data_IF_384597919871
#
_entry.id   IF_384597919871
#
_cell.length_a   1.000
_cell.length_b   1.000
_cell.length_c   1.000
_cell.angle_alpha   90.00
_cell.angle_beta   90.00
_cell.angle_gamma   90.00
#
_symmetry.space_group_name_H-M   'P 1'
#
loop_
_entity.id
_entity.type
_entity.pdbx_description
1 polymer ?
#
# COMPACT_ATOMS: atom_id res chain seq x y z
N UNK A 1 18.67 6.85 -22.93
CA UNK A 1 19.34 6.19 -21.99
C UNK A 1 17.60 5.55 -21.54
N UNK A 2 17.51 4.57 -21.68
CA UNK A 2 16.31 4.00 -21.08
C UNK A 2 16.86 2.50 -19.96
N UNK A 3 16.19 2.74 -18.33
CA UNK A 3 16.38 2.29 -17.39
C UNK A 3 15.56 0.89 -17.50
N UNK A 4 16.11 -0.52 -17.40
CA UNK A 4 15.33 -1.53 -17.81
C UNK A 4 15.15 -2.21 -16.10
N UNK A 5 13.76 -2.48 -16.05
CA UNK A 5 13.67 -3.18 -14.48
C UNK A 5 14.13 -4.08 -14.73
N UNK A 6 14.89 -5.18 -13.51
CA UNK A 6 15.41 -6.16 -13.08
C UNK A 6 13.77 -6.75 -13.27
N UNK A 7 13.68 -8.30 -13.66
CA UNK A 7 12.90 -9.45 -14.38
C UNK A 7 11.86 -9.62 -13.00
N UNK A 8 13.09 -9.93 -11.81
CA UNK A 8 12.15 -10.20 -10.67
C UNK A 8 11.12 -9.66 -9.77
N UNK A 9 11.33 -8.17 -10.31
CA UNK A 9 10.65 -6.96 -9.88
C UNK A 9 9.34 -6.67 -11.03
N UNK A 10 9.26 -7.33 -12.01
CA UNK A 10 8.49 -6.83 -13.25
C UNK A 10 7.48 -7.99 -13.20
N UNK A 11 6.32 -7.99 -13.51
CA UNK A 11 5.04 -8.52 -13.43
C UNK A 11 4.34 -8.22 -14.93
N UNK A 12 4.50 -9.38 -15.70
CA UNK A 12 3.67 -9.34 -16.89
C UNK A 12 1.85 -9.46 -17.08
N UNK A 13 1.76 -9.50 -15.79
CA UNK A 13 -0.05 -10.06 -15.73
C UNK A 13 -0.70 -8.18 -15.79
N UNK A 14 -1.90 -8.35 -15.93
CA UNK A 14 -2.60 -7.10 -16.64
C UNK A 14 -3.70 -6.37 -14.96
N UNK A 15 -4.04 -7.62 -14.15
CA UNK A 15 -5.12 -7.12 -13.15
C UNK A 15 -4.51 -6.82 -11.88
N UNK A 16 -4.43 -6.04 -11.41
CA UNK A 16 -4.24 -5.42 -9.63
C UNK A 16 -4.19 -6.25 -8.68
N UNK A 17 -5.08 -7.09 -8.81
CA UNK A 17 -4.86 -8.41 -7.96
C UNK A 17 -3.73 -9.07 -8.00
N UNK A 18 -3.53 -9.31 -8.84
CA UNK A 18 -2.49 -10.44 -9.20
C UNK A 18 -0.80 -9.81 -8.78
N UNK A 19 -0.97 -8.15 -8.81
CA UNK A 19 0.54 -7.30 -7.97
C UNK A 19 -0.28 -7.56 -6.54
N UNK A 20 -1.16 -7.48 -6.06
CA UNK A 20 -1.01 -7.66 -4.67
C UNK A 20 -1.05 -9.30 -4.29
N UNK A 21 -1.20 -10.59 -4.76
CA UNK A 21 -0.78 -11.74 -4.69
C UNK A 21 0.67 -12.00 -4.63
N UNK A 22 1.17 -11.16 -5.79
CA UNK A 22 2.98 -11.14 -6.05
C UNK A 22 3.41 -10.95 -4.86
N UNK A 23 3.04 -9.50 -4.56
CA UNK A 23 3.91 -8.94 -3.15
C UNK A 23 3.11 -8.82 -1.78
N UNK A 24 1.94 -9.81 -1.74
CA UNK A 24 1.86 -10.34 -0.40
C UNK A 24 1.00 -11.90 -0.76
N UNK A 25 1.61 -12.64 -0.43
CA UNK A 25 1.20 -13.92 -0.97
C UNK A 25 0.65 -14.38 0.70
N UNK A 26 -0.91 -14.65 0.67
CA UNK A 26 -1.48 -14.99 1.44
C UNK A 26 -1.89 -13.66 2.43
N UNK A 27 -1.68 -12.48 2.29
CA UNK A 27 -1.59 -11.63 2.99
C UNK A 27 -2.38 -11.22 4.61
N UNK A 28 -3.89 -12.08 4.56
CA UNK A 28 -5.09 -12.52 5.87
C UNK A 28 -4.36 -13.08 6.99
N UNK A 29 -3.55 -14.37 6.16
CA UNK A 29 -3.12 -15.26 7.53
C UNK A 29 -1.65 -14.34 7.78
N UNK A 30 -0.92 -13.75 7.39
CA UNK A 30 0.64 -13.25 7.94
C UNK A 30 0.08 -12.03 8.48
N UNK A 31 -0.90 -11.29 8.38
CA UNK A 31 -1.34 -9.65 8.41
C UNK A 31 -1.17 -9.54 10.06
N UNK A 32 -0.90 -10.91 10.73
CA UNK A 32 -0.33 -10.15 12.62
C UNK A 32 1.05 -10.31 12.26
N UNK A 33 1.96 -10.56 11.73
CA UNK A 33 3.45 -11.42 11.20
C UNK A 33 4.18 -10.15 11.01
N UNK A 34 4.81 -9.27 12.12
CA UNK A 34 6.01 -7.87 11.28
C UNK A 34 6.52 -8.14 10.44
N UNK A 35 7.74 -9.21 10.04
CA UNK A 35 8.48 -9.23 9.54
C UNK A 35 7.96 -9.99 8.07
N UNK A 36 6.72 -10.66 8.23
CA UNK A 36 6.14 -10.47 6.76
C UNK A 36 6.06 -9.14 5.79
N UNK A 37 5.14 -8.48 6.95
CA UNK A 37 4.50 -7.16 6.62
C UNK A 37 5.91 -5.89 6.41
N UNK A 38 7.01 -5.79 7.23
CA UNK A 38 7.82 -4.90 6.94
C UNK A 38 8.78 -5.03 5.72
N UNK A 39 8.64 -6.45 5.19
CA UNK A 39 10.12 -6.90 4.34
C UNK A 39 9.19 -6.86 2.73
N UNK A 40 8.09 -6.31 2.69
CA UNK A 40 6.86 -6.19 1.44
C UNK A 40 6.21 -4.70 1.04
N UNK A 41 6.85 -4.45 -0.31
CA UNK A 41 6.18 -2.66 -0.99
C UNK A 41 5.62 -2.90 -2.43
N UNK A 42 4.60 -2.38 -2.24
CA UNK A 42 4.01 -2.04 -3.77
C UNK A 42 4.98 -0.99 -3.93
N UNK A 43 5.45 -0.69 -5.16
CA UNK A 43 5.76 0.70 -5.96
C UNK A 43 4.78 1.06 -7.11
N UNK A 44 4.81 2.24 -7.01
CA UNK A 44 3.95 2.53 -7.95
C UNK A 44 4.23 3.76 -8.72
N UNK A 45 4.21 4.43 -9.80
CA UNK A 45 4.98 5.07 -10.35
C UNK A 45 4.60 6.17 -10.47
N UNK A 46 3.10 6.43 -10.28
CA UNK A 46 1.97 7.35 -10.44
C UNK A 46 1.08 7.28 -9.36
N UNK A 47 0.93 8.29 -8.85
CA UNK A 47 -0.24 8.66 -7.72
C UNK A 47 -1.51 8.50 -7.98
N UNK A 48 -1.98 8.72 -9.21
CA UNK A 48 -3.18 8.21 -10.39
C UNK A 48 -4.07 6.91 -9.60
N UNK A 49 -3.57 6.00 -9.47
CA UNK A 49 -4.25 4.65 -9.04
C UNK A 49 -3.68 3.90 -7.73
N UNK A 50 -3.16 5.12 -6.70
CA UNK A 50 -2.68 4.43 -5.45
C UNK A 50 -3.45 4.19 -4.49
N UNK A 51 -4.69 4.75 -4.65
CA UNK A 51 -5.69 4.87 -3.80
C UNK A 51 -6.83 3.53 -3.89
N UNK A 52 -7.08 3.17 -5.40
CA UNK A 52 -7.60 1.70 -5.77
C UNK A 52 -6.22 0.68 -5.37
N UNK A 53 -5.34 0.79 -4.91
CA UNK A 53 -4.44 -0.58 -4.67
C UNK A 53 -4.64 -0.66 -3.29
N UNK A 54 -4.47 0.73 -2.71
CA UNK A 54 -4.65 0.91 -1.11
C UNK A 54 -5.86 0.58 -0.56
N UNK A 55 -7.13 0.80 -1.19
CA UNK A 55 -8.11 0.17 -0.67
C UNK A 55 -8.56 -1.31 -0.87
N UNK A 56 -8.27 -2.11 -1.79
CA UNK A 56 -8.03 -3.40 -2.45
C UNK A 56 -6.98 -3.90 -1.08
N UNK A 57 -6.30 -3.65 -1.01
CA UNK A 57 -4.95 -3.94 -0.02
C UNK A 57 -6.15 -3.57 2.01
N UNK A 58 -6.43 -2.55 2.20
CA UNK A 58 -7.16 -2.25 3.32
C UNK A 58 -8.24 -3.13 3.45
N UNK A 59 -9.10 -3.19 2.44
CA UNK A 59 -10.52 -4.41 2.28
C UNK A 59 -9.97 -5.81 2.39
N UNK A 60 -8.87 -6.12 2.75
CA UNK A 60 -8.73 -7.58 3.00
C UNK A 60 -7.98 -7.69 4.35
N UNK A 61 -7.64 -7.02 4.47
CA UNK A 61 -7.02 -7.04 6.28
C UNK A 61 -7.70 -7.04 6.95
N UNK A 62 -7.64 -7.95 8.00
CA UNK A 62 -9.07 -8.57 9.64
C UNK A 62 -8.57 -7.27 10.15
N UNK A 63 -10.04 -6.27 10.54
CA UNK A 63 -10.22 -5.48 11.45
C UNK A 63 -10.89 -4.27 11.07
N UNK A 64 -10.80 -3.15 12.37
CA UNK A 64 -11.72 -2.08 11.04
C UNK A 64 -10.72 -1.15 10.30
N UNK A 65 -10.73 -0.50 9.63
CA UNK A 65 -10.55 0.39 8.83
C UNK A 65 -10.70 1.96 9.58
N UNK A 66 -9.71 2.88 9.65
CA UNK A 66 -9.62 3.92 10.30
C UNK A 66 -9.10 5.23 9.38
N UNK A 67 -10.04 6.30 9.27
CA UNK A 67 -9.12 6.94 8.33
C UNK A 67 -8.82 7.95 9.17
N UNK A 68 -7.07 8.42 9.36
CA UNK A 68 -6.45 9.50 9.75
C UNK A 68 -6.40 11.16 9.09
N UNK A 69 -6.87 11.97 9.30
CA UNK A 69 -7.30 13.16 8.94
C UNK A 69 -5.73 13.71 9.10
N UNK A 70 -4.72 14.53 8.09
CA UNK A 70 -4.11 15.23 8.72
C UNK A 70 -4.05 16.17 9.30
N UNK A 71 -3.69 16.75 10.62
CA UNK A 71 -3.31 18.08 10.80
C UNK A 71 -2.42 18.90 10.24
N UNK A 72 -3.01 19.51 9.37
CA UNK A 72 -2.26 20.61 8.43
C UNK A 72 -1.97 21.60 9.03
N UNK A 73 -2.96 21.93 10.18
CA UNK A 73 -2.56 23.48 11.21
C UNK A 73 -2.87 23.10 12.27
N UNK A 74 -1.73 23.07 13.31
CA UNK A 74 -1.71 23.59 14.32
C UNK A 74 -2.32 24.82 14.88
N UNK A 75 -3.53 25.65 15.13
CA UNK A 75 -4.35 26.68 15.36
C UNK A 75 -3.30 26.91 16.68
N UNK A 76 -2.30 27.73 16.80
CA UNK A 76 -2.23 28.71 17.80
C UNK A 76 -3.58 29.59 18.26
N UNK A 77 -3.82 28.64 19.51
CA UNK A 77 -4.75 29.20 20.02
C UNK A 77 -4.71 30.74 20.61
N UNK A 78 -4.76 31.81 19.60
CA UNK A 78 -4.86 33.10 20.06
C UNK A 78 -6.04 33.39 21.22
N UNK A 79 -4.96 33.88 22.02
CA UNK A 79 -5.63 33.86 23.27
C UNK A 79 -7.04 34.62 23.36
N UNK A 80 -7.92 34.54 24.45
CA UNK A 80 -8.83 35.38 25.17
C UNK A 80 -8.62 35.00 26.76
#
# INVERSE_FOLDING_TARGET
NKIELPSDIVILREQLSDLINFVYSNLVENSGNMNYMVGRAILISKNDKVEKIFDLIMNRLPGEVYTYYSADFIGLKDGN
#
